data_IF_485226524665
#
_entry.id   IF_485226524665
#
_cell.length_a   1.000
_cell.length_b   1.000
_cell.length_c   1.000
_cell.angle_alpha   90.00
_cell.angle_beta   90.00
_cell.angle_gamma   90.00
#
_symmetry.space_group_name_H-M   'P 1'
#
loop_
_entity.id
_entity.type
_entity.pdbx_description
1 polymer ?
#
# COMPACT_ATOMS: atom_id res chain seq x y z
N UNK A 1 6.01 20.32 -16.70
CA UNK A 1 4.74 19.90 -17.31
C UNK A 1 4.34 18.57 -15.99
N UNK A 2 3.05 19.05 -15.52
CA UNK A 2 2.44 18.60 -14.53
C UNK A 2 2.04 16.77 -14.77
N UNK A 3 1.97 15.84 -13.89
CA UNK A 3 1.78 14.36 -14.26
C UNK A 3 0.01 14.81 -13.79
N UNK A 4 -0.51 13.75 -14.40
CA UNK A 4 -2.02 13.50 -13.81
C UNK A 4 -2.13 12.83 -12.68
N UNK A 5 -3.03 12.88 -12.05
CA UNK A 5 -3.19 11.43 -11.25
C UNK A 5 -3.21 10.25 -11.94
N UNK A 6 -3.85 9.79 -12.54
CA UNK A 6 -4.04 8.89 -13.26
C UNK A 6 -2.49 8.34 -13.86
N UNK A 7 -1.13 9.06 -14.09
CA UNK A 7 -0.39 9.17 -14.97
C UNK A 7 0.76 8.40 -13.32
N UNK A 8 0.37 9.57 -12.28
CA UNK A 8 1.43 8.91 -11.48
C UNK A 8 0.64 7.69 -10.93
N UNK A 9 -0.57 7.19 -10.25
CA UNK A 9 -0.89 5.84 -10.24
C UNK A 9 -0.17 4.71 -10.90
N UNK A 10 -0.38 5.11 -12.61
CA UNK A 10 -0.12 3.52 -13.13
C UNK A 10 2.04 3.66 -12.59
N UNK A 11 2.50 4.59 -12.64
CA UNK A 11 3.42 4.99 -12.20
C UNK A 11 4.21 3.79 -10.96
N UNK A 12 3.22 4.50 -10.27
CA UNK A 12 3.58 3.88 -8.44
C UNK A 12 2.68 2.38 -8.83
N UNK A 13 1.63 1.76 -9.30
CA UNK A 13 0.72 0.57 -9.55
C UNK A 13 1.97 -0.74 -10.90
N UNK A 14 3.03 -0.09 -11.57
CA UNK A 14 3.80 -0.70 -12.47
C UNK A 14 5.21 -1.10 -11.38
N UNK A 15 5.72 -0.15 -10.75
CA UNK A 15 6.69 -0.22 -9.95
C UNK A 15 6.11 -1.05 -8.77
N UNK A 16 5.35 -1.22 -8.22
CA UNK A 16 4.98 -1.78 -7.15
C UNK A 16 4.81 -3.55 -7.62
N UNK A 17 4.10 -3.93 -8.71
CA UNK A 17 4.10 -4.82 -9.65
C UNK A 17 5.39 -5.60 -9.42
N UNK A 18 6.54 -4.67 -10.33
CA UNK A 18 7.30 -5.61 -10.78
C UNK A 18 8.51 -5.35 -9.55
N UNK A 19 8.33 -4.85 -8.30
CA UNK A 19 8.90 -5.00 -6.96
C UNK A 19 8.98 -6.13 -6.15
N UNK A 20 10.07 -6.48 -4.80
CA UNK A 20 9.83 -7.68 -4.55
C UNK A 20 8.61 -7.44 -3.34
N UNK A 21 7.93 -6.20 -3.16
CA UNK A 21 6.64 -6.25 -2.38
C UNK A 21 5.46 -6.85 -3.49
N UNK A 22 5.56 -6.59 -4.72
CA UNK A 22 4.19 -6.98 -5.51
C UNK A 22 4.68 -9.05 -6.30
N UNK A 23 5.59 -9.12 -5.73
CA UNK A 23 6.16 -10.81 -5.93
C UNK A 23 5.59 -11.33 -4.41
N UNK A 24 6.04 -10.72 -3.20
CA UNK A 24 5.38 -11.17 -1.96
C UNK A 24 3.55 -11.06 -2.08
N UNK A 25 3.24 -10.27 -2.56
CA UNK A 25 1.70 -9.90 -3.06
C UNK A 25 1.54 -9.88 -3.81
N UNK A 26 1.19 -10.83 -5.01
CA UNK A 26 0.87 -10.71 -6.16
C UNK A 26 -0.48 -10.24 -6.91
N UNK A 27 -1.34 -10.47 -5.76
CA UNK A 27 -2.69 -9.73 -5.80
C UNK A 27 -2.88 -8.67 -5.70
N UNK A 28 -3.14 -7.81 -6.59
CA UNK A 28 -3.61 -6.39 -6.50
C UNK A 28 -4.41 -5.73 -6.97
N UNK A 29 -5.05 -5.04 -6.30
CA UNK A 29 -6.47 -4.36 -7.01
C UNK A 29 -6.36 -2.69 -7.21
N UNK A 30 -6.99 -2.14 -8.20
CA UNK A 30 -7.33 -0.80 -7.93
C UNK A 30 -8.64 -0.08 -7.49
N UNK A 31 -8.16 0.91 -6.71
CA UNK A 31 -8.97 1.65 -5.66
C UNK A 31 -9.89 0.35 -4.75
N UNK A 32 -10.34 -0.36 -5.00
CA UNK A 32 -11.50 -1.17 -4.11
C UNK A 32 -10.83 -2.82 -4.18
N UNK A 33 -10.96 -3.18 -3.42
CA UNK A 33 -10.75 -4.95 -3.28
C UNK A 33 -12.54 -5.54 -3.87
N UNK A 34 -12.34 -6.87 -3.77
CA UNK A 34 -13.58 -6.94 -4.31
C UNK A 34 -14.64 -8.04 -2.96
N UNK A 35 -15.89 -8.40 -3.45
CA UNK A 35 -16.77 -8.59 -2.40
C UNK A 35 -15.67 -10.46 -1.87
N UNK A 36 -16.30 -10.10 -0.58
CA UNK A 36 -15.39 -11.73 0.01
C UNK A 36 -14.13 -12.07 -0.61
N UNK A 37 -12.95 -11.33 -0.21
CA UNK A 37 -11.31 -11.36 -0.74
C UNK A 37 -10.85 -12.34 -0.20
N UNK A 38 -10.24 -12.75 -0.70
CA UNK A 38 -9.13 -14.43 0.30
C UNK A 38 -7.91 -14.09 0.28
N UNK A 39 -7.25 -14.27 1.02
CA UNK A 39 -5.55 -14.18 1.29
C UNK A 39 -4.95 -12.75 1.29
N UNK A 40 -3.96 -12.27 0.97
CA UNK A 40 -2.92 -11.58 1.11
C UNK A 40 -3.57 -10.37 -0.37
N UNK A 41 -3.37 -9.10 -0.48
CA UNK A 41 -3.70 -8.34 -1.83
C UNK A 41 -3.11 -7.12 -0.81
N UNK A 42 -2.82 -6.24 -2.08
CA UNK A 42 -2.68 -5.12 -2.15
C UNK A 42 -4.10 -4.10 -2.75
N UNK A 43 -3.90 -2.53 -2.41
CA UNK A 43 -5.12 -2.02 -2.63
C UNK A 43 -4.23 -0.60 -2.82
N UNK A 44 -4.57 -0.33 -4.43
CA UNK A 44 -3.18 1.10 -4.61
C UNK A 44 -4.50 2.04 -4.93
N UNK A 45 -4.69 2.75 -4.26
CA UNK A 45 -6.11 4.02 -4.46
C UNK A 45 -4.90 5.75 -4.74
N UNK A 46 -5.50 6.69 -4.99
CA UNK A 46 -5.00 7.86 -5.49
C UNK A 46 -5.60 8.70 -4.62
N UNK A 47 -4.75 9.80 -3.54
CA UNK A 47 -5.56 10.75 -2.56
C UNK A 47 -5.61 11.96 -3.10
N UNK A 48 -4.64 12.78 -3.48
CA UNK A 48 -4.01 14.21 -4.26
C UNK A 48 -3.57 14.15 -4.91
N UNK A 49 -3.46 14.94 -5.89
CA UNK A 49 -2.39 15.97 -7.13
C UNK A 49 -2.38 17.22 -6.84
N UNK A 50 -1.57 18.19 -5.93
CA UNK A 50 -1.36 19.29 -6.18
C UNK A 50 -0.77 19.76 -7.03
N UNK A 51 -0.88 20.63 -8.05
CA UNK A 51 -0.12 20.57 -9.39
C UNK A 51 0.44 22.21 -9.02
N UNK A 52 1.64 22.68 -10.09
CA UNK A 52 2.23 23.69 -9.85
C UNK A 52 3.92 23.04 -10.16
N UNK A 53 4.74 23.98 -9.89
CA UNK A 53 5.88 24.44 -9.61
C UNK A 53 6.52 23.06 -8.81
N UNK A 54 5.77 22.89 -7.58
CA UNK A 54 5.99 21.96 -6.85
C UNK A 54 5.02 20.60 -6.58
N UNK A 55 4.97 20.02 -7.44
CA UNK A 55 3.78 19.23 -7.82
C UNK A 55 3.66 18.08 -6.77
N UNK A 56 3.13 18.14 -5.94
CA UNK A 56 2.91 16.44 -4.77
C UNK A 56 2.06 16.35 -5.01
N UNK A 57 1.74 14.83 -5.27
CA UNK A 57 1.01 13.48 -5.39
C UNK A 57 1.02 12.71 -4.15
N UNK A 58 -0.17 12.20 -3.12
CA UNK A 58 -0.24 10.91 -2.59
C UNK A 58 -1.36 10.41 -3.33
N UNK A 59 -0.30 8.83 -2.98
CA UNK A 59 -1.26 7.48 -3.36
C UNK A 59 -0.67 6.70 -1.87
N UNK A 60 -2.19 5.80 -1.66
CA UNK A 60 -2.16 5.09 -0.61
C UNK A 60 -1.96 3.45 -1.13
N UNK A 61 -0.72 2.58 -0.67
CA UNK A 61 -0.42 1.47 -0.51
C UNK A 61 -0.76 0.91 0.35
N UNK A 62 -2.00 0.08 -0.38
CA UNK A 62 -2.72 -0.70 1.36
C UNK A 62 -2.41 -2.38 1.38
N UNK A 63 -1.63 -3.19 2.03
CA UNK A 63 -1.39 -4.20 2.33
C UNK A 63 -2.49 -4.75 3.09
N UNK A 64 -3.16 -5.35 2.75
CA UNK A 64 -4.10 -6.47 3.42
C UNK A 64 -3.86 -7.95 3.77
N UNK A 65 -3.70 -7.81 5.16
CA UNK A 65 -3.49 -9.60 5.56
C UNK A 65 -4.53 -10.18 6.42
N UNK A 66 -4.93 -11.33 6.30
CA UNK A 66 -6.57 -11.89 7.22
C UNK A 66 -5.36 -11.78 8.68
N UNK A 67 -6.86 -11.38 9.56
CA UNK A 67 -6.60 -11.81 11.07
C UNK A 67 -6.58 -12.99 11.08
N UNK A 68 -5.84 -13.38 12.19
CA UNK A 68 -5.35 -14.59 12.86
C UNK A 68 -6.62 -15.26 14.20
N UNK A 69 -7.12 -16.21 14.57
CA UNK A 69 -8.06 -16.58 14.96
C UNK A 69 -7.75 -17.69 16.00
N UNK A 70 -6.69 -17.24 16.81
CA UNK A 70 -6.20 -18.18 18.20
C UNK A 70 -7.33 -18.41 18.94
N UNK A 71 -7.57 -19.78 19.50
CA UNK A 71 -8.56 -20.08 20.69
C UNK A 71 -7.94 -19.66 21.94
N UNK A 72 -8.67 -18.81 22.41
CA UNK A 72 -7.85 -18.36 23.97
C UNK A 72 -8.87 -19.00 24.93
N UNK A 73 -8.74 -19.88 25.66
CA UNK A 73 -10.05 -20.47 26.29
C UNK A 73 -11.28 -20.90 25.33
N UNK A 74 -12.63 -20.94 25.70
CA UNK A 74 -13.28 -21.06 25.09
C UNK A 74 -13.97 -19.60 24.08
N UNK A 75 -13.39 -18.75 23.81
CA UNK A 75 -13.46 -17.44 23.19
C UNK A 75 -11.84 -17.51 21.80
N UNK A 76 -12.86 -17.67 20.47
CA UNK A 76 -12.53 -16.73 19.63
C UNK A 76 -12.35 -15.52 19.55
N UNK A 77 -11.41 -15.35 19.44
CA UNK A 77 -10.27 -13.26 19.37
C UNK A 77 -10.00 -13.38 17.91
N UNK A 78 -9.98 -12.30 17.32
CA UNK A 78 -9.33 -11.91 15.76
C UNK A 78 -7.98 -10.59 16.16
N UNK A 79 -6.94 -11.17 15.78
CA UNK A 79 -6.08 -10.51 16.33
C UNK A 79 -5.16 -10.14 14.53
N UNK A 80 -4.55 -8.78 14.54
CA UNK A 80 -3.50 -8.86 13.67
C UNK A 80 -2.58 -9.45 13.17
N UNK A 81 -2.24 -9.91 11.99
CA UNK A 81 -0.61 -10.90 11.95
C UNK A 81 0.03 -9.92 12.01
N UNK A 82 0.60 -9.28 12.96
CA UNK A 82 1.54 -8.61 13.20
C UNK A 82 2.87 -9.19 12.53
N UNK A 83 2.93 -10.16 12.81
CA UNK A 83 4.81 -10.68 12.08
C UNK A 83 4.65 -10.59 10.75
N UNK A 84 3.17 -11.02 10.19
CA UNK A 84 3.15 -10.92 8.58
C UNK A 84 3.39 -9.45 7.60
N UNK A 85 2.39 -8.58 8.91
CA UNK A 85 2.40 -7.16 8.63
C UNK A 85 3.45 -6.48 8.33
N UNK A 86 4.63 -7.07 9.74
CA UNK A 86 5.70 -6.72 9.47
C UNK A 86 6.59 -6.86 8.44
N UNK A 87 6.93 -8.21 8.07
CA UNK A 87 7.06 -8.30 7.16
C UNK A 87 7.45 -7.69 5.64
N UNK A 88 5.64 -7.39 5.35
CA UNK A 88 4.92 -7.16 3.97
C UNK A 88 5.78 -5.36 3.51
N UNK A 89 5.42 -5.13 5.35
CA UNK A 89 5.63 -3.45 5.42
C UNK A 89 7.38 -3.48 5.11
N UNK A 90 8.25 -4.26 6.01
CA UNK A 90 9.62 -4.06 5.69
C UNK A 90 9.90 -3.96 3.71
N UNK A 91 9.16 -5.30 3.57
CA UNK A 91 9.40 -5.13 1.88
C UNK A 91 8.98 -3.88 1.13
N UNK A 92 7.71 -3.25 1.93
CA UNK A 92 7.14 -2.11 1.08
C UNK A 92 8.21 -0.99 1.23
N UNK A 93 8.35 -1.04 2.28
CA UNK A 93 10.02 0.28 2.46
C UNK A 93 10.88 0.35 1.74
N UNK A 94 11.26 -1.53 1.64
CA UNK A 94 12.43 -1.44 0.99
C UNK A 94 12.04 -1.18 -0.61
N UNK A 95 11.24 -1.70 -1.26
CA UNK A 95 10.73 -1.56 -2.62
C UNK A 95 10.43 0.11 -3.10
N UNK A 96 10.02 0.88 -1.94
CA UNK A 96 8.76 2.06 -1.94
C UNK A 96 9.50 3.52 -1.34
N UNK A 97 11.18 3.28 -0.49
CA UNK A 97 11.39 4.57 0.04
C UNK A 97 12.17 4.78 -0.64
N UNK A 98 12.87 5.90 -0.49
CA UNK A 98 13.59 6.89 -1.85
C UNK A 98 13.42 6.27 -2.82
N UNK A 99 13.20 6.40 -4.01
CA UNK A 99 12.83 5.96 -5.34
C UNK A 99 12.85 7.27 -6.32
N UNK A 100 14.05 6.86 -6.97
CA UNK A 100 13.81 8.26 -8.17
C UNK A 100 13.04 7.63 -9.30
N UNK A 101 12.14 8.22 -9.66
CA UNK A 101 10.86 8.13 -10.77
C UNK A 101 11.75 8.16 -11.79
N UNK A 102 12.35 9.21 -12.14
CA UNK A 102 13.20 10.11 -13.16
C UNK A 102 14.15 11.24 -13.07
N UNK A 103 14.57 11.59 -14.28
CA UNK A 103 15.37 12.93 -13.77
C UNK A 103 14.67 13.81 -12.77
N UNK A 104 13.39 13.90 -13.05
CA UNK A 104 12.17 14.98 -12.31
C UNK A 104 11.53 14.71 -11.20
N UNK A 105 11.53 13.52 -10.83
CA UNK A 105 10.49 13.07 -10.23
C UNK A 105 11.22 11.85 -9.47
N UNK A 106 10.42 11.74 -7.70
CA UNK A 106 10.96 10.68 -6.92
C UNK A 106 9.69 10.79 -5.86
N UNK A 107 9.69 9.40 -5.63
CA UNK A 107 8.65 9.48 -4.53
C UNK A 107 9.30 8.82 -3.18
N UNK A 108 8.74 8.97 -2.48
CA UNK A 108 9.03 8.53 -1.03
C UNK A 108 7.60 7.77 0.06
N UNK A 109 8.22 6.97 1.06
CA UNK A 109 6.88 6.55 2.05
C UNK A 109 7.57 7.79 2.94
N UNK A 110 5.71 8.69 3.21
CA UNK A 110 5.69 9.26 3.85
C UNK A 110 5.33 9.03 5.08
N UNK A 111 4.27 8.53 5.15
CA UNK A 111 3.41 7.96 6.58
C UNK A 111 3.13 6.12 6.49
N UNK A 112 3.10 5.72 7.68
CA UNK A 112 2.30 4.10 7.97
C UNK A 112 1.69 4.12 8.95
N UNK A 113 0.39 3.75 8.76
CA UNK A 113 -0.69 3.01 9.84
C UNK A 113 -1.12 1.90 9.76
N UNK A 114 -1.42 1.17 10.20
CA UNK A 114 -2.34 -0.32 10.62
C UNK A 114 -3.70 0.31 10.69
N UNK A 115 -4.46 -0.13 10.08
CA UNK A 115 -5.43 0.05 10.05
C UNK A 115 -6.54 -1.50 10.00
N UNK A 116 -7.45 -1.78 11.01
CA UNK A 116 -8.72 -2.87 10.98
C UNK A 116 -9.41 -2.61 10.16
N UNK A 117 -10.04 -3.38 9.39
CA UNK A 117 -10.78 -4.00 8.34
C UNK A 117 -11.51 -5.09 9.03
N UNK A 118 -12.69 -4.95 9.88
CA UNK A 118 -13.45 -5.90 10.68
C UNK A 118 -14.09 -6.50 9.63
N UNK A 119 -15.34 -5.98 8.84
CA UNK A 119 -16.39 -6.01 8.05
C UNK A 119 -15.67 -7.43 7.07
N UNK A 120 -14.21 -7.60 6.97
CA UNK A 120 -13.81 -8.72 5.88
C UNK A 120 -12.60 -9.38 6.83
N UNK A 121 -12.55 -9.28 7.99
CA UNK A 121 -11.22 -9.69 9.33
C UNK A 121 -10.12 -9.55 8.71
N UNK A 122 -9.55 -8.18 8.23
CA UNK A 122 -8.39 -8.34 7.91
C UNK A 122 -7.84 -6.94 8.74
N UNK A 123 -6.64 -7.08 8.48
CA UNK A 123 -5.96 -5.64 8.92
C UNK A 123 -5.18 -5.55 8.03
N UNK A 124 -4.69 -4.35 7.38
CA UNK A 124 -4.23 -3.44 6.41
C UNK A 124 -3.12 -2.45 6.86
N UNK A 125 -2.00 -2.83 6.45
CA UNK A 125 -0.80 -1.60 6.60
C UNK A 125 -1.22 -0.30 5.63
N UNK A 126 -1.15 0.51 6.15
CA UNK A 126 -1.56 1.73 4.96
C UNK A 126 -0.34 2.36 4.94
N UNK A 127 0.18 2.67 3.60
CA UNK A 127 1.56 2.66 3.32
C UNK A 127 1.32 3.92 2.36
N UNK A 128 1.55 5.74 2.90
CA UNK A 128 1.21 6.78 1.93
C UNK A 128 2.62 7.06 1.43
N UNK A 129 2.41 7.05 0.26
CA UNK A 129 3.51 7.31 -0.62
C UNK A 129 3.35 8.54 -1.27
N UNK A 130 4.55 9.80 -1.54
CA UNK A 130 4.33 10.73 -2.31
C UNK A 130 5.32 11.36 -3.02
N UNK A 131 5.07 10.97 -4.00
CA UNK A 131 5.98 11.81 -5.67
C UNK A 131 5.95 13.37 -5.74
N UNK A 132 7.27 13.32 -5.39
CA UNK A 132 7.70 14.85 -5.85
C UNK A 132 8.72 15.21 -6.41
N UNK A 133 8.23 16.93 -7.06
CA UNK A 133 9.51 17.28 -8.12
C UNK A 133 10.58 17.75 -7.55
N UNK A 134 12.07 17.41 -8.11
CA UNK A 134 13.11 17.75 -7.53
C UNK A 134 13.30 19.28 -7.82
#
# INVERSE_FOLDING_TARGET
>A
MNLTITEIFKFIWDHIRDSPLGQAVPTMYADHYPNNPSGEFIVVNSLSNVVGDSQVATVNVNIYVPDTTPTIGREEQRYPDRNRLNELTRTAFDSLGHYPANERWFFDVSDETLISEESISYTFSNIKIKLKKY
#
